data_IF_393585500658
#
_entry.id   IF_393585500658
#
_cell.length_a   1.000
_cell.length_b   1.000
_cell.length_c   1.000
_cell.angle_alpha   90.00
_cell.angle_beta   90.00
_cell.angle_gamma   90.00
#
_symmetry.space_group_name_H-M   'P 1'
#
loop_
_entity.id
_entity.type
_entity.pdbx_description
1 polymer ?
#
# COMPACT_ATOMS: atom_id res chain seq x y z
N UNK A 1 -4.21 28.55 12.59
CA UNK A 1 -5.17 29.10 12.78
C UNK A 1 -6.50 28.05 11.55
N UNK A 2 -7.62 27.58 12.65
CA UNK A 2 -8.83 27.28 11.28
C UNK A 2 -9.59 28.32 11.22
N UNK A 3 -10.69 28.05 10.13
CA UNK A 3 -12.18 28.79 9.63
C UNK A 3 -12.43 29.32 10.81
N UNK A 4 -12.73 28.51 11.96
CA UNK A 4 -13.50 29.10 12.95
C UNK A 4 -12.83 29.88 13.88
N UNK A 5 -13.53 31.15 14.60
CA UNK A 5 -12.56 31.94 15.12
C UNK A 5 -12.58 31.92 16.36
N UNK A 6 -11.00 31.87 16.88
CA UNK A 6 -10.68 31.65 17.88
C UNK A 6 -10.10 30.28 18.36
N UNK A 7 -10.45 29.22 17.27
CA UNK A 7 -9.45 28.06 17.07
C UNK A 7 -8.18 27.57 16.65
N UNK A 8 -7.85 26.74 16.90
CA UNK A 8 -6.09 26.41 16.12
C UNK A 8 -6.41 24.61 15.94
N UNK A 9 -5.89 24.22 15.07
CA UNK A 9 -5.33 22.80 14.60
C UNK A 9 -3.83 22.71 14.43
N UNK A 10 -3.29 21.90 15.60
CA UNK A 10 -2.05 21.46 15.93
C UNK A 10 -1.63 19.92 15.48
N UNK A 11 -0.53 20.49 14.32
CA UNK A 11 -0.24 19.62 13.63
C UNK A 11 0.73 18.97 14.80
N UNK A 12 1.01 17.40 15.00
CA UNK A 12 1.83 16.37 15.56
C UNK A 12 2.79 15.64 14.46
N UNK A 13 4.07 16.07 14.12
CA UNK A 13 5.04 14.99 13.23
C UNK A 13 5.73 13.99 13.85
N UNK A 14 4.92 12.65 13.54
CA UNK A 14 5.13 11.46 14.07
C UNK A 14 6.39 10.96 13.09
N UNK A 15 7.47 10.41 13.42
CA UNK A 15 8.57 9.50 13.01
C UNK A 15 8.08 8.31 12.65
N UNK A 16 8.22 8.31 11.08
CA UNK A 16 7.44 6.92 10.65
C UNK A 16 6.13 6.19 10.94
N UNK A 17 4.97 7.38 11.44
CA UNK A 17 4.00 6.99 11.93
C UNK A 17 4.30 6.66 13.08
N UNK A 18 5.13 5.77 14.00
CA UNK A 18 4.86 5.03 14.75
C UNK A 18 5.08 5.69 16.30
N UNK A 19 3.77 5.55 17.11
CA UNK A 19 3.87 6.22 19.03
C UNK A 19 2.98 5.23 19.16
N UNK A 20 3.88 5.35 20.45
CA UNK A 20 3.27 3.88 21.78
C UNK A 20 2.13 3.65 22.62
N UNK A 21 1.34 3.02 23.10
CA UNK A 21 0.32 2.68 23.71
C UNK A 21 0.05 3.91 24.88
N UNK A 22 1.06 3.79 25.25
CA UNK A 22 1.23 4.60 26.21
C UNK A 22 1.37 6.13 26.58
N UNK A 23 1.80 6.47 25.66
CA UNK A 23 2.13 7.73 24.88
C UNK A 23 0.80 8.15 24.29
N UNK A 24 0.01 7.12 23.35
CA UNK A 24 -1.46 7.29 23.14
C UNK A 24 -2.59 7.99 24.13
N UNK A 25 -2.61 7.02 25.04
CA UNK A 25 -3.55 7.16 26.30
C UNK A 25 -3.29 8.34 26.60
N UNK A 26 -1.99 8.79 26.95
CA UNK A 26 -1.39 10.49 27.76
C UNK A 26 -2.57 11.31 26.89
N UNK A 27 -1.95 11.31 25.09
CA UNK A 27 -2.21 12.12 24.30
C UNK A 27 -3.88 12.42 24.02
N UNK A 28 -4.92 11.17 24.42
CA UNK A 28 -6.26 10.69 23.87
C UNK A 28 -6.66 11.90 25.30
N UNK A 29 -5.89 11.55 26.30
CA UNK A 29 -6.76 12.27 27.58
C UNK A 29 -6.65 13.54 27.64
N UNK A 30 -5.56 14.06 27.26
CA UNK A 30 -5.03 15.85 26.56
C UNK A 30 -6.28 16.31 25.89
N UNK A 31 -6.38 15.49 24.76
CA UNK A 31 -7.67 15.91 23.40
C UNK A 31 -9.12 15.87 24.27
N UNK A 32 -9.03 14.58 24.92
CA UNK A 32 -10.60 15.21 25.53
C UNK A 32 -10.92 15.68 26.50
N UNK A 33 -10.07 16.36 27.30
CA UNK A 33 -10.27 17.81 28.56
C UNK A 33 -10.06 18.99 27.85
N UNK A 34 -9.15 19.00 26.79
CA UNK A 34 -8.83 20.43 26.54
C UNK A 34 -9.07 20.99 25.19
N UNK A 35 -9.58 20.15 24.33
CA UNK A 35 -10.15 20.00 22.80
C UNK A 35 -11.19 19.77 22.76
N UNK A 36 -11.52 18.96 21.57
CA UNK A 36 -12.84 18.13 21.04
C UNK A 36 -12.98 16.83 21.14
N UNK A 37 -12.24 16.32 21.97
CA UNK A 37 -12.17 14.69 21.78
C UNK A 37 -12.09 14.16 20.55
N UNK A 38 -11.85 14.51 19.49
CA UNK A 38 -11.01 14.00 18.08
C UNK A 38 -9.78 14.29 17.97
N UNK A 39 -8.70 13.49 16.91
CA UNK A 39 -7.99 14.09 16.04
C UNK A 39 -8.39 13.45 14.84
N UNK A 40 -7.04 13.85 13.88
CA UNK A 40 -7.25 13.01 12.46
C UNK A 40 -5.80 12.23 12.33
N UNK A 41 -5.10 10.69 11.71
CA UNK A 41 -4.70 10.77 10.76
C UNK A 41 -4.35 11.41 9.57
N UNK A 42 -3.03 11.60 9.09
CA UNK A 42 -2.91 12.09 8.00
C UNK A 42 -2.45 11.46 6.77
N UNK A 43 -2.15 11.57 5.68
CA UNK A 43 -1.72 10.93 4.41
C UNK A 43 0.10 11.04 4.50
N UNK A 44 0.34 11.74 5.57
CA UNK A 44 1.95 11.90 5.34
C UNK A 44 2.08 10.94 7.04
N UNK A 45 1.48 9.93 7.57
CA UNK A 45 1.30 9.34 8.83
C UNK A 45 1.53 10.45 10.66
N UNK A 46 0.82 11.55 9.95
CA UNK A 46 0.84 12.45 11.46
C UNK A 46 -0.41 12.14 12.36
N UNK A 47 -0.28 12.48 13.27
CA UNK A 47 -1.59 13.60 14.11
C UNK A 47 -1.80 14.39 13.72
N UNK A 48 -3.01 15.23 13.60
CA UNK A 48 -3.60 16.35 13.59
C UNK A 48 -4.82 16.29 14.77
N UNK A 49 -4.65 17.44 15.66
CA UNK A 49 -5.37 18.04 16.90
C UNK A 49 -6.45 18.81 15.93
N UNK A 50 -7.57 18.90 16.56
CA UNK A 50 -8.62 19.84 15.89
C UNK A 50 -9.49 20.70 16.76
N UNK A 51 -9.65 21.71 17.01
CA UNK A 51 -10.67 22.53 17.67
C UNK A 51 -9.58 23.11 18.96
N UNK A 52 -8.67 23.09 19.06
CA UNK A 52 -7.72 23.87 20.22
C UNK A 52 -8.37 25.40 19.97
N UNK A 53 -8.70 25.76 21.69
CA UNK A 53 -8.67 27.64 21.66
C UNK A 53 -7.31 27.93 21.84
N UNK A 54 -7.47 29.15 21.28
CA UNK A 54 -5.86 29.89 20.95
C UNK A 54 -5.12 30.21 22.38
N UNK A 55 -5.79 30.29 23.31
CA UNK A 55 -5.13 30.39 24.34
C UNK A 55 -4.49 29.45 25.26
N UNK A 56 -5.22 28.18 24.75
CA UNK A 56 -4.43 26.72 25.05
C UNK A 56 -3.48 26.84 24.59
N UNK A 57 -3.00 26.68 23.25
CA UNK A 57 -1.73 26.65 22.25
C UNK A 57 -0.43 26.39 23.06
N UNK A 58 0.35 27.04 24.14
CA UNK A 58 1.15 27.27 25.00
C UNK A 58 1.38 26.25 25.48
N UNK A 59 0.38 25.62 26.06
CA UNK A 59 -0.49 24.55 27.15
C UNK A 59 -0.36 23.30 26.80
N UNK A 60 -1.12 23.45 25.44
CA UNK A 60 -0.46 22.10 24.17
C UNK A 60 0.91 21.73 24.04
N UNK A 61 1.55 22.66 23.83
CA UNK A 61 3.00 22.75 23.57
C UNK A 61 3.66 21.63 24.43
N UNK A 62 3.34 22.60 25.71
CA UNK A 62 4.05 21.86 26.96
C UNK A 62 3.96 20.29 27.43
N UNK A 63 2.61 20.14 27.28
CA UNK A 63 1.93 18.32 27.70
C UNK A 63 2.18 17.56 26.33
N UNK A 64 2.46 18.43 24.71
CA UNK A 64 3.28 17.28 24.15
C UNK A 64 4.79 17.42 23.88
N UNK A 65 5.78 18.31 24.90
CA UNK A 65 7.06 18.11 25.13
C UNK A 65 7.04 16.68 25.82
N UNK A 66 6.18 16.78 26.91
CA UNK A 66 6.53 15.74 27.66
C UNK A 66 6.70 14.23 26.78
N UNK A 67 5.75 14.42 26.27
CA UNK A 67 5.57 12.98 25.20
C UNK A 67 6.48 12.93 24.08
N UNK A 68 7.68 14.04 23.40
CA UNK A 68 8.20 14.24 22.60
C UNK A 68 7.69 14.03 21.06
N UNK A 69 6.48 15.34 21.04
CA UNK A 69 5.61 15.32 20.12
C UNK A 69 5.78 16.72 19.89
N UNK A 70 7.09 17.27 19.87
CA UNK A 70 7.63 18.33 19.24
C UNK A 70 8.61 18.97 18.56
N UNK A 71 8.74 17.56 17.69
CA UNK A 71 9.51 17.60 16.37
C UNK A 71 9.25 18.91 15.40
N UNK A 72 10.24 19.36 14.62
CA UNK A 72 9.72 20.52 13.86
C UNK A 72 9.59 19.69 12.38
N UNK A 73 9.05 20.35 11.19
CA UNK A 73 8.99 20.15 9.81
C UNK A 73 7.72 19.19 9.66
N UNK A 74 6.71 19.16 10.49
CA UNK A 74 5.50 18.64 10.28
C UNK A 74 4.54 19.32 8.66
N UNK A 75 4.45 18.53 7.82
CA UNK A 75 4.67 18.63 6.34
C UNK A 75 5.45 19.31 5.65
N UNK A 76 6.52 19.49 6.37
CA UNK A 76 7.90 20.21 5.69
C UNK A 76 8.49 18.86 5.16
N UNK A 77 9.73 18.90 4.29
CA UNK A 77 10.73 18.32 3.42
C UNK A 77 11.62 16.85 4.43
N UNK A 78 11.54 17.31 5.60
CA UNK A 78 11.80 16.31 6.88
C UNK A 78 10.83 15.03 7.35
N UNK A 79 9.88 15.40 6.83
CA UNK A 79 8.35 14.65 7.06
C UNK A 79 7.96 13.56 6.52
N UNK A 80 9.22 13.00 6.26
CA UNK A 80 9.29 11.61 5.16
C UNK A 80 8.07 10.65 5.29
N UNK A 81 7.73 10.08 4.50
CA UNK A 81 6.22 9.09 4.52
C UNK A 81 7.11 7.79 4.23
N UNK A 82 7.14 7.04 4.92
CA UNK A 82 7.61 5.33 4.34
C UNK A 82 6.65 4.59 4.36
N UNK A 83 6.59 3.44 4.45
CA UNK A 83 6.14 2.04 4.39
C UNK A 83 6.97 1.21 5.23
N UNK A 84 6.40 0.10 5.92
CA UNK A 84 7.54 -0.55 6.95
C UNK A 84 8.66 -1.47 5.92
N UNK A 85 8.45 -1.85 4.87
CA UNK A 85 9.85 -2.24 3.79
C UNK A 85 10.16 -3.14 4.55
N UNK A 86 11.48 -3.86 4.59
CA UNK A 86 12.24 -5.15 5.09
C UNK A 86 12.56 -5.33 6.82
N UNK A 87 11.91 -3.91 7.04
CA UNK A 87 11.76 -3.90 8.55
C UNK A 87 10.33 -4.89 9.46
N UNK A 88 9.43 -4.94 9.13
CA UNK A 88 7.92 -6.18 9.11
C UNK A 88 7.44 -6.80 7.96
N UNK A 89 7.59 -5.91 6.52
CA UNK A 89 6.55 -6.32 5.32
C UNK A 89 7.48 -7.72 5.05
N UNK A 90 6.62 -9.03 4.28
CA UNK A 90 6.92 -9.35 3.62
C UNK A 90 7.74 -9.70 1.95
N UNK A 91 6.67 -8.77 1.54
CA UNK A 91 7.41 -8.37 0.47
C UNK A 91 8.27 -6.85 0.23
N UNK A 92 8.42 -6.93 1.58
CA UNK A 92 10.14 -5.77 1.30
C UNK A 92 11.31 -5.86 0.60
N UNK A 93 11.83 -5.26 -0.33
CA UNK A 93 13.16 -5.62 -0.69
C UNK A 93 13.96 -5.00 0.07
N UNK A 94 14.30 -3.27 0.00
CA UNK A 94 15.00 -2.82 1.30
C UNK A 94 14.19 -2.14 2.66
N UNK A 95 14.96 -1.79 3.47
CA UNK A 95 14.70 -0.85 4.57
C UNK A 95 14.08 0.41 4.03
N UNK A 96 12.61 0.55 4.16
CA UNK A 96 12.44 2.04 3.57
C UNK A 96 12.61 2.91 4.72
N UNK A 97 12.25 2.24 6.37
CA UNK A 97 12.50 3.00 7.40
C UNK A 97 13.25 3.34 7.60
N UNK A 98 14.94 2.56 7.87
CA UNK A 98 15.89 2.66 8.05
C UNK A 98 16.45 3.99 7.34
N UNK A 99 16.30 3.61 5.56
CA UNK A 99 16.92 4.71 4.92
C UNK A 99 15.99 6.33 5.30
N UNK A 100 14.32 6.33 5.22
CA UNK A 100 14.09 7.40 6.17
C UNK A 100 14.50 8.13 6.99
N UNK A 101 15.20 7.44 8.34
CA UNK A 101 16.03 7.76 9.44
C UNK A 101 17.27 8.55 9.34
N UNK A 102 17.79 8.05 8.54
CA UNK A 102 19.40 8.29 8.07
C UNK A 102 19.08 9.79 6.99
N UNK A 103 17.89 9.44 6.24
CA UNK A 103 17.84 11.11 5.19
C UNK A 103 17.20 12.31 6.44
N UNK A 104 16.46 12.12 7.35
CA UNK A 104 15.85 12.94 8.20
C UNK A 104 17.18 13.26 8.85
N UNK A 105 17.91 12.20 9.49
CA UNK A 105 19.32 13.16 10.57
C UNK A 105 20.24 13.89 9.03
N UNK A 106 20.40 13.46 8.60
CA UNK A 106 20.93 14.06 7.36
C UNK A 106 20.34 15.52 7.25
N UNK A 107 18.89 15.71 6.65
CA UNK A 107 18.47 17.12 6.52
C UNK A 107 18.45 17.85 7.71
N UNK A 108 18.61 17.35 8.73
CA UNK A 108 18.52 17.95 10.17
C UNK A 108 19.81 18.32 10.49
N UNK A 109 20.87 17.77 10.01
CA UNK A 109 22.17 18.32 10.64
C UNK A 109 22.88 19.16 9.33
N UNK A 110 22.59 19.24 7.70
CA UNK A 110 23.21 19.31 6.55
C UNK A 110 21.72 20.83 5.93
N UNK A 111 20.68 20.51 6.08
CA UNK A 111 20.04 21.21 5.67
C UNK A 111 18.61 21.56 6.58
N UNK A 112 19.14 22.19 8.02
CA UNK A 112 18.32 22.72 8.71
C UNK A 112 17.36 23.96 8.67
N UNK A 113 17.68 24.44 7.57
CA UNK A 113 16.87 25.63 6.68
C UNK A 113 15.21 25.32 6.07
N UNK A 114 15.37 23.68 5.60
CA UNK A 114 14.70 23.61 4.52
C UNK A 114 13.67 22.46 5.11
N UNK A 115 14.10 22.34 6.74
CA UNK A 115 13.26 21.29 7.45
C UNK A 115 11.46 21.79 7.44
N UNK A 116 10.98 22.88 7.34
CA UNK A 116 9.94 23.40 7.16
C UNK A 116 9.41 23.79 5.82
N UNK A 117 9.89 23.42 4.78
CA UNK A 117 9.75 23.74 3.29
C UNK A 117 8.80 22.44 3.02
N UNK A 118 7.76 23.18 3.16
CA UNK A 118 6.64 22.46 2.52
C UNK A 118 5.84 22.07 1.07
N UNK A 119 6.84 22.51 -0.02
CA UNK A 119 6.72 22.48 -1.41
C UNK A 119 7.44 21.32 -2.24
N UNK A 120 8.51 20.22 -1.23
CA UNK A 120 9.40 19.08 -1.84
C UNK A 120 8.59 18.31 -0.49
N UNK A 121 8.53 17.26 -1.40
CA UNK A 121 7.54 16.14 -0.61
C UNK A 121 8.80 14.53 -1.08
N UNK A 122 9.36 14.32 0.32
CA UNK A 122 9.87 12.94 0.24
C UNK A 122 8.96 12.04 0.19
N UNK A 123 9.24 10.22 -0.36
CA UNK A 123 8.55 9.67 0.31
C UNK A 123 9.31 8.18 -0.56
N UNK A 124 9.18 7.46 0.86
CA UNK A 124 9.27 6.13 0.08
C UNK A 124 8.70 5.05 0.44
N UNK A 125 9.59 3.86 -0.43
CA UNK A 125 8.64 2.49 -0.12
C UNK A 125 9.75 1.10 -0.66
N UNK A 126 9.27 0.50 0.53
CA UNK A 126 10.61 -0.73 0.52
C UNK A 126 10.60 -1.81 -0.75
N UNK A 127 9.26 -1.58 -1.68
CA UNK A 127 9.43 -2.17 -3.02
C UNK A 127 8.45 -1.39 -3.84
N UNK A 128 8.34 -2.39 -5.04
CA UNK A 128 7.04 -1.34 -5.92
C UNK A 128 6.09 -1.26 -5.81
N UNK A 129 5.40 -1.74 -4.47
CA UNK A 129 3.77 -1.73 -4.64
C UNK A 129 4.24 -0.49 -4.52
N UNK A 130 4.42 0.44 -3.96
CA UNK A 130 4.32 2.12 -3.22
C UNK A 130 3.02 2.26 -2.45
N UNK A 131 3.35 1.67 -1.84
CA UNK A 131 2.63 1.24 -0.04
C UNK A 131 2.62 3.37 0.08
N UNK A 132 4.01 3.57 0.31
CA UNK A 132 4.67 5.15 0.48
C UNK A 132 4.33 6.01 0.28
N UNK A 133 3.45 5.40 -1.17
CA UNK A 133 3.64 6.44 -2.03
C UNK A 133 4.75 7.32 -3.21
N UNK A 134 5.56 6.83 -2.79
CA UNK A 134 7.20 7.24 -3.48
C UNK A 134 6.44 7.83 -4.96
N UNK A 135 5.96 7.19 -5.74
CA UNK A 135 5.79 7.78 -7.18
C UNK A 135 5.14 8.73 -7.39
N UNK A 136 4.58 9.37 -6.24
CA UNK A 136 3.34 10.85 -6.51
C UNK A 136 4.30 11.36 -5.40
N UNK A 137 5.25 11.27 -5.10
CA UNK A 137 6.50 13.05 -4.49
C UNK A 137 7.13 13.70 -5.60
N UNK A 138 8.20 14.84 -4.85
CA UNK A 138 8.74 15.62 -5.55
C UNK A 138 9.92 15.16 -5.65
N UNK A 139 10.64 14.01 -4.41
CA UNK A 139 11.87 12.82 -4.13
C UNK A 139 10.77 11.72 -4.38
N UNK A 140 11.03 10.46 -5.05
CA UNK A 140 10.61 9.58 -4.21
C UNK A 140 11.67 8.55 -4.12
N UNK A 141 12.20 7.47 -3.20
CA UNK A 141 12.63 6.38 -3.33
C UNK A 141 12.34 5.03 -3.31
N UNK A 142 12.71 4.07 -4.01
CA UNK A 142 12.22 2.72 -4.00
C UNK A 142 13.02 1.72 -4.07
N UNK A 143 12.69 0.89 -2.76
CA UNK A 143 13.26 -0.47 -2.36
C UNK A 143 13.75 -1.45 -3.77
N UNK A 144 15.06 -1.51 -3.92
CA UNK A 144 15.86 -2.46 -5.44
C UNK A 144 16.47 -3.13 -4.62
N UNK A 145 16.90 -4.29 -5.62
CA UNK A 145 18.34 -4.80 -5.38
C UNK A 145 19.98 -4.49 -6.22
N UNK A 146 20.76 -4.55 -6.14
CA UNK A 146 21.94 -4.34 -6.82
C UNK A 146 22.99 -6.03 -7.08
N UNK A 147 22.92 -6.47 -8.01
CA UNK A 147 23.95 -7.66 -8.14
C UNK A 147 25.44 -7.43 -8.39
N UNK A 148 26.31 -7.25 -7.32
CA UNK A 148 27.96 -7.58 -7.65
C UNK A 148 28.68 -8.92 -7.00
N UNK A 149 29.12 -9.43 -8.53
CA UNK A 149 29.56 -10.68 -8.67
C UNK A 149 28.17 -11.61 -8.15
N UNK A 150 28.51 -12.74 -7.37
CA UNK A 150 27.61 -13.42 -6.26
C UNK A 150 26.95 -13.06 -5.64
N UNK A 151 26.90 -11.61 -4.71
CA UNK A 151 26.54 -10.73 -3.79
C UNK A 151 25.46 -10.02 -3.90
N UNK A 152 24.36 -9.96 -3.22
CA UNK A 152 23.32 -9.32 -3.80
C UNK A 152 23.36 -7.97 -2.44
N UNK A 153 23.18 -6.59 -2.89
CA UNK A 153 23.22 -5.84 -1.75
C UNK A 153 21.66 -5.10 -1.83
N UNK A 154 21.16 -4.26 -1.34
CA UNK A 154 19.89 -3.48 -1.19
C UNK A 154 20.25 -1.90 -1.92
N UNK A 155 19.13 -1.52 -2.52
CA UNK A 155 19.30 -0.76 -3.95
C UNK A 155 18.48 0.51 -3.43
N UNK A 156 18.33 1.42 -3.87
CA UNK A 156 17.33 2.97 -3.85
C UNK A 156 16.90 2.92 -5.97
N UNK A 157 15.71 2.80 -6.08
CA UNK A 157 15.20 3.40 -7.52
C UNK A 157 15.20 4.94 -6.97
N UNK A 158 15.81 5.37 -7.41
CA UNK A 158 15.43 7.32 -7.01
C UNK A 158 14.31 7.73 -8.50
N UNK A 159 12.95 8.61 -7.94
CA UNK A 159 12.58 8.99 -8.88
C UNK A 159 12.17 10.21 -8.63
N UNK A 160 12.12 11.32 -9.70
CA UNK A 160 12.10 12.89 -9.34
C UNK A 160 11.03 13.07 -10.33
N UNK A 161 10.42 14.83 -9.58
CA UNK A 161 9.60 15.47 -10.48
C UNK A 161 7.44 14.21 -10.26
N UNK A 162 7.60 13.74 -9.14
CA UNK A 162 5.81 13.60 -9.06
C UNK A 162 5.21 14.31 -8.31
N UNK A 163 3.52 14.50 -8.07
CA UNK A 163 3.64 15.57 -7.28
C UNK A 163 1.64 15.93 -7.89
N UNK A 164 1.66 16.08 -6.43
CA UNK A 164 0.02 16.71 -6.69
C UNK A 164 -0.33 17.77 -6.92
N UNK A 165 -1.15 18.48 -8.09
CA UNK A 165 -1.01 19.67 -8.74
C UNK A 165 -2.20 20.22 -8.62
N UNK A 166 -3.03 19.57 -8.19
CA UNK A 166 -4.43 20.50 -7.77
C UNK A 166 -5.37 20.44 -8.45
N UNK A 167 -6.18 20.30 -8.14
CA UNK A 167 -7.70 20.53 -9.04
C UNK A 167 -8.16 18.67 -10.26
N UNK A 168 -8.10 18.18 -9.25
CA UNK A 168 -7.57 16.77 -9.97
C UNK A 168 -6.50 16.03 -10.48
N UNK A 169 -5.46 16.78 -11.35
CA UNK A 169 -4.31 16.76 -11.64
C UNK A 169 -3.40 16.16 -10.76
N UNK A 170 -1.98 15.67 -11.23
CA UNK A 170 -1.35 14.78 -10.26
C UNK A 170 -0.16 14.52 -11.80
N UNK A 171 1.26 14.23 -11.28
CA UNK A 171 1.82 14.02 -11.63
C UNK A 171 2.68 12.57 -11.69
N UNK A 172 3.29 11.91 -11.96
CA UNK A 172 4.22 10.56 -11.67
C UNK A 172 5.49 10.43 -11.77
N UNK A 173 6.41 10.44 -10.93
CA UNK A 173 7.72 10.85 -10.45
C UNK A 173 8.64 9.82 -11.91
N UNK A 174 9.59 10.19 -12.60
CA UNK A 174 10.00 9.32 -13.69
C UNK A 174 11.15 8.80 -12.68
N UNK A 175 11.61 7.58 -13.14
CA UNK A 175 12.63 6.37 -12.75
C UNK A 175 13.78 7.75 -13.01
N UNK A 176 14.44 7.62 -12.25
CA UNK A 176 16.14 8.51 -13.07
C UNK A 176 16.83 7.04 -12.66
N UNK A 177 17.40 6.65 -11.56
CA UNK A 177 18.45 5.86 -11.46
C UNK A 177 18.68 4.92 -10.14
N UNK A 178 19.02 3.25 -10.23
CA UNK A 178 19.33 2.87 -9.49
C UNK A 178 20.46 2.89 -8.80
N UNK A 179 21.25 3.21 -7.63
CA UNK A 179 21.74 3.14 -6.52
C UNK A 179 21.79 2.52 -5.72
N UNK A 180 22.81 1.62 -4.83
CA UNK A 180 23.21 1.44 -3.68
C UNK A 180 22.64 1.96 -2.68
N UNK A 181 22.38 1.10 -1.40
CA UNK A 181 21.06 1.94 -0.43
C UNK A 181 22.08 2.79 0.54
N UNK A 182 22.87 2.91 0.52
CA UNK A 182 23.92 3.64 1.43
C UNK A 182 24.32 4.90 0.98
N UNK A 183 23.96 4.93 -0.24
CA UNK A 183 24.28 6.17 -0.85
C UNK A 183 23.08 7.10 -1.08
N UNK A 184 21.62 6.75 -0.68
CA UNK A 184 20.85 7.43 -0.95
C UNK A 184 20.86 8.68 0.14
N UNK A 185 21.65 8.85 1.16
CA UNK A 185 21.58 10.27 1.77
C UNK A 185 22.57 11.15 0.60
N UNK A 186 23.81 10.61 -0.28
CA UNK A 186 24.56 11.24 -1.48
C UNK A 186 23.56 11.67 -2.58
N UNK A 187 22.46 10.90 -3.08
CA UNK A 187 21.87 10.96 -3.86
C UNK A 187 20.94 12.17 -3.28
N UNK A 188 20.40 12.30 -2.16
CA UNK A 188 19.22 13.53 -1.49
C UNK A 188 20.27 14.89 -1.65
N UNK A 189 21.55 14.79 -1.30
CA UNK A 189 22.29 16.10 -0.61
C UNK A 189 22.52 16.38 -2.15
N UNK A 190 22.98 15.38 -3.31
CA UNK A 190 23.41 16.17 -4.85
C UNK A 190 22.18 16.85 -5.29
N UNK A 191 20.96 16.15 -5.04
CA UNK A 191 19.80 16.56 -6.06
C UNK A 191 19.51 17.91 -4.85
N UNK A 192 19.71 18.27 -3.25
CA UNK A 192 19.32 19.53 -2.85
C UNK A 192 20.37 20.28 -3.10
N UNK A 193 21.58 20.20 -3.14
CA UNK A 193 22.19 21.54 -3.23
C UNK A 193 22.40 21.50 -4.72
N UNK A 194 22.20 20.69 -5.82
CA UNK A 194 21.95 21.12 -7.13
C UNK A 194 20.72 21.77 -7.57
N UNK A 195 19.30 21.85 -6.63
CA UNK A 195 18.52 22.90 -6.73
C UNK A 195 18.63 24.08 -6.36
N UNK A 196 19.62 24.05 -5.14
CA UNK A 196 19.75 25.28 -4.39
C UNK A 196 20.72 25.81 -4.96
N UNK A 197 21.22 25.40 -6.08
CA UNK A 197 22.62 26.22 -6.67
C UNK A 197 22.22 26.79 -8.19
N UNK A 198 21.12 26.45 -8.60
CA UNK A 198 20.25 26.32 -9.78
C UNK A 198 19.15 27.16 -9.96
N UNK A 199 18.21 26.81 -8.91
CA UNK A 199 16.95 27.08 -9.20
C UNK A 199 16.74 28.26 -8.91
N UNK A 200 16.03 28.90 -9.92
CA UNK A 200 15.43 30.30 -10.03
C UNK A 200 14.57 31.08 -8.26
N UNK A 201 14.75 32.08 -8.06
CA UNK A 201 14.63 32.63 -7.01
C UNK A 201 12.93 32.57 -6.38
N UNK A 202 12.36 31.76 -5.91
CA UNK A 202 10.88 31.18 -5.81
C UNK A 202 10.27 29.85 -6.33
N UNK A 203 11.15 29.61 -7.25
CA UNK A 203 10.84 28.27 -8.11
C UNK A 203 10.60 27.11 -7.26
N UNK A 204 9.48 26.07 -7.76
CA UNK A 204 8.86 24.96 -6.70
C UNK A 204 10.39 24.08 -7.47
N UNK A 205 10.69 22.96 -6.69
CA UNK A 205 11.48 21.71 -6.86
C UNK A 205 10.80 20.95 -8.23
N UNK A 206 9.66 21.13 -8.51
CA UNK A 206 8.69 20.23 -9.69
C UNK A 206 9.14 21.23 -10.48
N UNK A 207 9.38 22.29 -11.02
CA UNK A 207 9.13 22.94 -11.69
C UNK A 207 10.59 23.05 -12.52
N UNK A 208 11.72 23.06 -11.30
CA UNK A 208 12.90 23.41 -11.71
C UNK A 208 13.51 21.61 -12.44
N UNK A 209 12.41 20.86 -12.19
CA UNK A 209 13.33 19.62 -12.48
C UNK A 209 12.16 19.23 -13.66
N UNK A 210 10.79 19.53 -14.27
CA UNK A 210 10.52 19.75 -15.44
C UNK A 210 11.48 20.79 -16.40
N UNK A 211 12.21 21.79 -15.95
CA UNK A 211 13.40 22.70 -17.15
C UNK A 211 14.33 21.85 -17.18
N UNK A 212 15.07 20.95 -16.34
CA UNK A 212 15.96 19.90 -16.41
C UNK A 212 16.03 18.93 -17.57
N UNK A 213 14.83 18.61 -17.08
CA UNK A 213 14.47 16.93 -17.54
C UNK A 213 15.31 15.69 -16.48
N UNK A 214 14.56 15.07 -17.29
CA UNK A 214 15.50 13.06 -16.77
C UNK A 214 16.57 12.52 -16.91
N UNK A 215 17.38 13.53 -18.42
CA UNK A 215 18.49 12.85 -18.47
C UNK A 215 19.71 13.88 -17.23
N UNK A 216 19.65 14.65 -16.99
CA UNK A 216 20.37 15.47 -16.25
C UNK A 216 20.50 15.41 -15.22
N UNK A 217 19.42 14.75 -14.22
CA UNK A 217 19.40 14.32 -13.07
C UNK A 217 20.05 12.92 -12.74
N UNK A 218 19.79 11.92 -14.31
CA UNK A 218 20.44 10.64 -14.40
C UNK A 218 21.90 10.87 -14.30
N UNK A 219 22.52 11.86 -15.12
CA UNK A 219 23.76 12.08 -15.06
C UNK A 219 24.71 12.90 -13.90
N UNK A 220 23.62 13.73 -13.53
CA UNK A 220 24.15 13.91 -11.89
C UNK A 220 24.76 12.95 -10.51
N UNK A 221 23.32 11.58 -11.30
CA UNK A 221 23.57 10.61 -9.61
C UNK A 221 24.21 9.50 -10.21
N UNK A 222 24.81 9.62 -11.96
CA UNK A 222 25.54 8.70 -12.48
C UNK A 222 26.74 7.96 -11.55
N UNK A 223 27.40 8.89 -11.04
CA UNK A 223 28.40 8.69 -10.28
C UNK A 223 28.05 7.54 -9.18
N UNK A 224 27.01 7.75 -8.33
CA UNK A 224 26.34 6.86 -7.19
C UNK A 224 25.74 5.59 -7.25
N UNK A 225 25.82 5.76 -8.64
CA UNK A 225 25.76 4.15 -9.28
C UNK A 225 26.09 2.95 -9.37
N UNK A 226 28.18 3.25 -9.50
CA UNK A 226 28.70 2.26 -9.60
C UNK A 226 28.68 1.17 -8.36
N UNK A 227 28.60 -0.12 -9.48
CA UNK A 227 28.75 -1.05 -7.95
C UNK A 227 30.38 -1.88 -8.06
N UNK A 228 31.30 -1.29 -8.60
CA UNK A 228 32.54 -1.63 -8.52
C UNK A 228 33.47 -1.39 -7.52
N UNK A 229 32.87 -0.47 -6.52
CA UNK A 229 33.82 0.07 -5.05
C UNK A 229 32.85 -0.07 -4.02
N UNK A 230 31.95 -1.46 -4.13
CA UNK A 230 30.93 -2.01 -2.89
C UNK A 230 32.13 -2.29 -1.87
N UNK A 231 31.53 -1.80 -0.44
CA UNK A 231 32.37 -2.11 0.91
C UNK A 231 31.33 -2.88 1.05
N UNK A 232 31.68 -3.57 2.41
CA UNK A 232 30.99 -5.18 2.78
C UNK A 232 29.75 -4.46 3.55
N UNK A 233 29.71 -2.78 4.15
CA UNK A 233 28.55 -2.14 4.86
C UNK A 233 27.34 -2.03 3.65
N UNK A 234 27.80 -1.95 2.40
CA UNK A 234 26.98 -2.09 1.16
C UNK A 234 25.71 -3.57 1.41
N UNK A 235 26.67 -3.92 1.82
CA UNK A 235 25.33 -5.27 1.84
C UNK A 235 24.95 -5.70 2.82
N UNK A 236 24.83 -4.80 4.18
CA UNK A 236 24.10 -4.74 4.61
C UNK A 236 22.84 -3.72 4.51
N UNK A 237 21.59 -4.15 5.23
CA UNK A 237 20.60 -3.32 5.27
C UNK A 237 20.01 -2.36 6.40
N UNK A 238 19.30 -0.97 6.22
CA UNK A 238 19.76 -0.21 7.01
C UNK A 238 18.90 -0.69 8.64
N UNK A 239 19.49 -0.50 9.58
CA UNK A 239 18.90 -1.08 10.75
C UNK A 239 19.36 -2.60 11.48
N UNK A 240 19.86 -3.03 9.98
CA UNK A 240 20.17 -4.72 10.26
C UNK A 240 21.62 -4.25 10.50
N UNK A 241 22.25 -6.01 11.07
CA UNK A 241 23.97 -6.29 11.23
C UNK A 241 24.18 -7.93 10.96
N UNK A 242 23.19 -8.21 10.60
CA UNK A 242 23.55 -9.27 9.38
C UNK A 242 23.44 -8.98 7.61
N UNK A 243 24.30 -9.57 6.65
CA UNK A 243 23.69 -9.44 5.48
C UNK A 243 22.73 -9.84 4.73
N UNK A 244 22.49 -8.65 3.95
CA UNK A 244 20.93 -9.00 3.36
C UNK A 244 21.03 -10.03 2.58
N UNK A 245 19.93 -10.92 2.64
CA UNK A 245 19.43 -12.16 1.71
C UNK A 245 18.23 -11.85 1.61
N UNK A 246 17.68 -12.09 0.11
CA UNK A 246 16.82 -11.81 -0.18
C UNK A 246 15.86 -13.18 -0.06
N UNK A 247 14.97 -13.04 1.32
CA UNK A 247 14.07 -13.67 1.78
C UNK A 247 12.85 -13.16 1.48
N UNK A 248 11.81 -13.63 1.16
CA UNK A 248 10.33 -13.37 2.25
C UNK A 248 10.10 -13.45 3.69
N UNK A 249 10.52 -12.32 3.77
CA UNK A 249 10.49 -12.14 5.51
C UNK A 249 9.09 -12.75 6.12
N UNK A 250 9.30 -13.05 7.25
CA UNK A 250 8.10 -12.98 8.59
C UNK A 250 7.39 -11.99 8.98
N UNK A 251 6.29 -11.52 8.04
CA UNK A 251 4.86 -10.20 8.49
C UNK A 251 4.70 -10.48 7.32
N UNK A 252 3.30 -9.61 7.82
CA UNK A 252 2.43 -9.31 7.14
C UNK A 252 2.44 -8.23 5.84
N UNK A 253 2.12 -8.33 5.19
CA UNK A 253 2.37 -7.51 4.18
C UNK A 253 1.38 -5.86 4.46
N UNK A 254 1.44 -4.68 4.66
CA UNK A 254 0.71 -3.65 5.18
C UNK A 254 -0.55 -3.57 4.06
N UNK A 255 -1.12 -4.48 3.64
CA UNK A 255 -2.13 -4.94 2.09
C UNK A 255 -2.46 -6.38 3.39
N UNK A 256 -4.01 -6.52 3.63
CA UNK A 256 -4.56 -7.25 4.35
C UNK A 256 -4.23 -8.67 3.52
N UNK A 257 -3.54 -9.32 4.47
CA UNK A 257 -3.83 -10.78 3.60
C UNK A 257 -4.84 -11.64 3.42
N UNK A 258 -5.46 -11.08 2.56
CA UNK A 258 -6.96 -11.37 2.44
C UNK A 258 -7.01 -12.88 1.94
N UNK A 259 -7.80 -13.87 2.74
CA UNK A 259 -8.21 -15.51 2.46
C UNK A 259 -8.79 -14.81 0.84
N UNK A 260 -8.28 -15.38 0.13
CA UNK A 260 -8.74 -15.23 -1.79
C UNK A 260 -9.92 -16.54 -1.48
N UNK A 261 -9.42 -17.56 -0.80
CA UNK A 261 -10.87 -18.62 -1.28
C UNK A 261 -12.36 -17.94 0.02
N UNK A 262 -11.79 -17.81 1.06
CA UNK A 262 -12.75 -17.25 2.07
C UNK A 262 -13.47 -15.89 1.01
N UNK A 263 -13.01 -15.19 0.98
CA UNK A 263 -13.36 -14.46 -0.59
C UNK A 263 -14.36 -14.32 -0.94
N UNK A 264 -14.13 -15.27 -2.07
CA UNK A 264 -14.82 -16.21 -3.04
C UNK A 264 -16.10 -16.55 -2.87
N UNK A 265 -15.92 -17.63 -1.47
CA UNK A 265 -17.03 -17.88 -0.88
C UNK A 265 -18.35 -17.23 -0.42
N UNK A 266 -17.33 -15.93 0.31
CA UNK A 266 -18.73 -15.04 0.77
C UNK A 266 -19.10 -14.46 -0.22
N UNK A 267 -18.57 -14.02 -1.80
CA UNK A 267 -18.89 -13.22 -2.81
C UNK A 267 -20.10 -14.14 -3.38
N UNK A 268 -19.77 -15.42 -3.44
CA UNK A 268 -20.61 -16.51 -4.03
C UNK A 268 -21.83 -16.56 -2.92
N UNK A 269 -22.05 -16.89 -1.49
CA UNK A 269 -23.47 -16.10 -0.85
C UNK A 269 -23.79 -15.32 -1.29
N UNK A 270 -23.28 -13.93 -0.81
CA UNK A 270 -23.91 -13.00 -1.69
C UNK A 270 -24.47 -12.96 -2.72
N UNK A 271 -24.05 -13.23 -4.02
CA UNK A 271 -24.38 -13.65 -5.42
C UNK A 271 -25.75 -14.36 -5.32
N UNK A 272 -25.33 -15.24 -4.63
CA UNK A 272 -26.98 -16.25 -4.23
C UNK A 272 -27.95 -15.12 -3.65
N UNK A 273 -27.78 -14.70 -2.64
CA UNK A 273 -29.02 -13.82 -1.55
C UNK A 273 -29.40 -12.54 -2.71
N UNK A 274 -28.39 -12.00 -3.80
CA UNK A 274 -28.77 -11.09 -4.66
C UNK A 274 -29.61 -12.04 -5.96
N UNK A 275 -29.35 -12.97 -6.14
CA UNK A 275 -30.12 -13.77 -7.60
C UNK A 275 -31.54 -13.98 -6.53
N UNK A 276 -31.77 -14.14 -5.25
CA UNK A 276 -32.87 -14.66 -4.97
C UNK A 276 -34.44 -13.52 -4.75
N UNK A 277 -33.32 -12.22 -4.47
CA UNK A 277 -33.75 -10.51 -4.32
C UNK A 277 -34.20 -10.33 -6.04
N UNK A 278 -33.84 -10.56 -7.00
CA UNK A 278 -33.82 -10.64 -8.32
C UNK A 278 -35.12 -11.61 -8.76
N UNK A 279 -35.32 -12.78 -8.44
CA UNK A 279 -36.48 -13.42 -8.67
C UNK A 279 -37.67 -13.28 -8.29
N UNK A 280 -37.28 -12.31 -7.11
CA UNK A 280 -38.55 -11.98 -5.86
C UNK A 280 -39.15 -10.32 -7.00
N UNK A 281 -38.58 -10.07 -7.67
CA UNK A 281 -38.69 -8.93 -8.41
C UNK A 281 -38.59 -8.90 -9.71
N UNK A 282 -39.09 -9.93 -10.00
CA UNK A 282 -39.21 -10.86 -11.14
C UNK A 282 -38.21 -10.40 -13.06
N UNK A 283 -36.55 -10.24 -12.00
CA UNK A 283 -35.69 -9.89 -12.49
C UNK A 283 -34.97 -11.18 -13.14
N UNK A 284 -35.38 -11.84 -13.94
CA UNK A 284 -34.88 -13.07 -14.12
C UNK A 284 -33.87 -13.42 -14.80
N UNK A 285 -33.60 -12.42 -15.32
CA UNK A 285 -32.00 -12.35 -16.35
C UNK A 285 -30.54 -12.10 -15.29
N UNK A 286 -31.49 -10.92 -14.72
CA UNK A 286 -30.23 -10.57 -13.53
C UNK A 286 -30.38 -11.85 -12.52
N UNK A 287 -31.43 -12.71 -11.91
CA UNK A 287 -31.52 -13.93 -10.81
C UNK A 287 -30.45 -14.84 -11.50
N UNK A 288 -30.62 -15.01 -12.76
CA UNK A 288 -29.64 -15.73 -13.73
C UNK A 288 -28.14 -15.69 -13.63
N UNK A 289 -27.93 -14.76 -13.90
CA UNK A 289 -26.68 -13.54 -14.02
C UNK A 289 -25.94 -13.94 -12.53
N UNK A 290 -26.28 -13.54 -11.62
CA UNK A 290 -25.91 -13.72 -10.14
C UNK A 290 -25.74 -15.32 -9.98
N UNK A 291 -26.42 -16.34 -10.20
CA UNK A 291 -26.93 -17.39 -9.73
C UNK A 291 -25.30 -18.26 -11.09
N UNK A 292 -25.37 -17.57 -11.72
CA UNK A 292 -24.25 -18.19 -12.70
C UNK A 292 -22.67 -17.73 -12.22
N UNK A 293 -22.65 -16.28 -11.60
CA UNK A 293 -21.08 -15.95 -10.82
C UNK A 293 -21.29 -16.27 -9.78
N UNK A 294 -22.37 -17.09 -9.21
CA UNK A 294 -22.19 -17.44 -7.73
C UNK A 294 -20.97 -19.18 -8.13
N UNK A 295 -21.54 -19.45 -9.28
CA UNK A 295 -21.34 -21.55 -9.66
C UNK A 295 -19.72 -21.04 -9.82
N UNK A 296 -19.22 -20.02 -10.82
CA UNK A 296 -18.03 -19.33 -11.37
C UNK A 296 -16.90 -19.00 -10.32
N UNK A 297 -17.68 -18.49 -9.11
CA UNK A 297 -16.93 -17.79 -8.18
C UNK A 297 -16.32 -19.24 -6.95
N UNK A 298 -17.63 -20.03 -6.94
CA UNK A 298 -17.25 -21.33 -5.93
C UNK A 298 -16.48 -22.26 -6.95
N UNK A 299 -16.64 -22.22 -7.93
CA UNK A 299 -15.51 -23.66 -8.23
C UNK A 299 -13.99 -22.67 -8.38
N UNK A 300 -13.74 -21.16 -8.69
CA UNK A 300 -12.81 -20.79 -8.51
C UNK A 300 -12.24 -21.11 -7.15
N UNK A 301 -12.97 -20.60 -6.11
CA UNK A 301 -12.21 -20.59 -4.87
C UNK A 301 -11.64 -22.41 -4.20
N UNK A 302 -12.49 -23.07 -5.03
CA UNK A 302 -12.21 -24.25 -4.28
C UNK A 302 -10.68 -25.33 -5.22
N UNK A 303 -10.52 -24.55 -6.63
CA UNK A 303 -9.34 -24.29 -7.48
C UNK A 303 -8.07 -23.71 -7.03
N UNK A 304 -7.94 -23.11 -6.13
CA UNK A 304 -7.01 -21.95 -5.70
C UNK A 304 -6.92 -22.88 -4.06
N UNK A 305 -7.89 -23.66 -3.78
CA UNK A 305 -7.33 -24.46 -2.67
C UNK A 305 -6.20 -25.20 -2.74
N UNK A 306 -6.16 -25.93 -4.25
CA UNK A 306 -5.33 -26.37 -5.06
C UNK A 306 -3.93 -25.96 -5.49
N UNK A 307 -3.70 -24.92 -5.47
CA UNK A 307 -2.53 -24.08 -6.00
C UNK A 307 -3.38 -24.12 -7.02
N UNK A 308 -4.04 -23.91 -8.09
CA UNK A 308 -4.40 -24.56 -9.68
C UNK A 308 -4.39 -22.69 -9.99
N UNK A 309 -4.07 -22.24 -10.80
CA UNK A 309 -4.49 -20.57 -11.36
C UNK A 309 -5.15 -21.13 -12.50
N UNK A 310 -6.30 -19.87 -12.17
CA UNK A 310 -7.28 -19.21 -12.81
C UNK A 310 -7.72 -18.02 -13.36
N UNK A 311 -7.63 -17.80 -14.59
CA UNK A 311 -6.88 -17.07 -15.50
C UNK A 311 -8.43 -16.30 -15.90
N UNK A 312 -9.35 -17.33 -16.43
CA UNK A 312 -10.51 -17.03 -16.88
C UNK A 312 -11.62 -17.56 -16.65
N UNK A 313 -12.86 -17.26 -16.80
CA UNK A 313 -14.20 -17.88 -16.42
C UNK A 313 -14.24 -19.28 -17.32
N UNK A 314 -13.67 -19.54 -19.02
CA UNK A 314 -13.84 -20.89 -19.24
C UNK A 314 -13.11 -21.82 -18.23
N UNK A 315 -12.24 -21.05 -18.65
CA UNK A 315 -10.83 -21.94 -17.92
C UNK A 315 -10.74 -22.21 -16.39
N UNK A 316 -11.82 -21.63 -15.62
CA UNK A 316 -12.45 -21.77 -14.18
C UNK A 316 -13.37 -23.12 -14.52
N UNK A 317 -14.34 -23.18 -15.95
CA UNK A 317 -15.26 -24.34 -15.46
C UNK A 317 -14.52 -25.58 -15.77
N UNK A 318 -13.29 -25.48 -17.15
CA UNK A 318 -12.91 -26.78 -17.54
C UNK A 318 -12.20 -27.60 -16.21
N UNK A 319 -11.12 -26.21 -15.88
CA UNK A 319 -10.72 -27.00 -14.46
C UNK A 319 -11.51 -27.29 -14.00
N UNK A 320 -12.18 -26.59 -13.26
CA UNK A 320 -13.23 -27.05 -12.06
C UNK A 320 -13.29 -28.82 -12.55
N UNK A 321 -14.15 -28.80 -13.66
CA UNK A 321 -14.91 -30.39 -14.40
C UNK A 321 -13.78 -31.27 -14.21
N UNK A 322 -12.33 -31.30 -14.97
CA UNK A 322 -10.98 -32.09 -14.71
C UNK A 322 -10.63 -32.27 -13.95
N UNK A 323 -10.49 -31.50 -12.37
CA UNK A 323 -10.01 -31.77 -11.28
C UNK A 323 -10.59 -31.93 -10.02
N UNK A 324 -12.14 -31.53 -10.00
CA UNK A 324 -13.12 -31.76 -8.84
C UNK A 324 -14.36 -32.49 -9.30
N UNK A 325 -14.43 -32.57 -10.45
CA UNK A 325 -15.86 -32.74 -10.97
C UNK A 325 -16.29 -34.22 -10.76
N UNK A 326 -15.71 -35.16 -10.58
CA UNK A 326 -15.66 -36.52 -9.85
C UNK A 326 -15.75 -36.56 -8.44
N UNK A 327 -14.97 -35.32 -7.85
CA UNK A 327 -15.20 -35.43 -6.40
C UNK A 327 -16.24 -34.63 -5.79
N UNK A 328 -16.57 -33.97 -6.48
CA UNK A 328 -18.56 -33.17 -6.23
C UNK A 328 -19.17 -33.42 -6.79
N UNK A 329 -20.05 -34.54 -6.66
CA UNK A 329 -21.25 -35.26 -7.68
C UNK A 329 -22.52 -34.16 -8.13
N UNK A 330 -22.53 -33.63 -8.84
CA UNK A 330 -23.39 -33.13 -9.77
C UNK A 330 -24.40 -33.81 -10.65
N UNK A 331 -25.70 -33.56 -10.95
CA UNK A 331 -26.63 -34.48 -11.61
C UNK A 331 -26.40 -34.10 -13.01
N UNK A 332 -25.66 -33.41 -13.56
CA UNK A 332 -25.13 -33.10 -14.56
C UNK A 332 -23.42 -32.55 -14.61
N UNK A 333 -22.42 -32.99 -15.86
CA UNK A 333 -21.89 -31.94 -15.61
C UNK A 333 -21.52 -30.77 -15.66
N UNK A 334 -20.50 -30.24 -14.81
CA UNK A 334 -20.43 -29.00 -14.16
C UNK A 334 -20.09 -27.79 -15.18
N UNK A 335 -19.53 -28.00 -16.59
CA UNK A 335 -19.67 -27.46 -17.79
C UNK A 335 -21.06 -27.02 -18.32
N UNK A 336 -21.77 -28.82 -18.55
CA UNK A 336 -23.59 -28.69 -18.71
C UNK A 336 -24.05 -28.18 -17.95
N UNK A 337 -23.90 -27.91 -16.48
CA UNK A 337 -25.05 -26.95 -15.61
C UNK A 337 -24.42 -25.63 -15.60
N UNK A 338 -23.22 -25.60 -15.92
CA UNK A 338 -22.99 -23.35 -15.90
C UNK A 338 -23.59 -23.16 -17.43
N UNK A 339 -23.30 -23.48 -18.14
CA UNK A 339 -23.77 -23.28 -19.69
C UNK A 339 -25.05 -23.22 -19.94
N UNK A 340 -26.15 -23.75 -19.45
CA UNK A 340 -27.55 -23.49 -19.24
C UNK A 340 -27.86 -22.18 -19.19
N UNK A 341 -27.35 -21.31 -19.05
CA UNK A 341 -27.52 -19.92 -19.05
C UNK A 341 -26.79 -19.42 -20.40
N UNK A 342 -26.74 -20.52 -21.33
CA UNK A 342 -26.94 -19.96 -23.11
C UNK A 342 -27.81 -20.13 -23.82
N UNK A 343 -28.15 -21.51 -23.31
CA UNK A 343 -29.48 -22.25 -23.80
C UNK A 343 -30.82 -22.07 -23.47
N UNK A 344 -31.02 -21.66 -22.65
CA UNK A 344 -32.16 -21.02 -21.91
C UNK A 344 -32.41 -20.07 -22.03
N UNK A 345 -33.81 -19.88 -22.29
CA UNK A 345 -34.50 -18.47 -22.18
C UNK A 345 -34.21 -17.63 -20.98
N UNK A 346 -34.30 -16.55 -20.59
CA UNK A 346 -34.41 -16.35 -19.03
C UNK A 346 -36.01 -15.78 -18.63
N UNK A 347 -36.34 -17.62 -18.36
CA UNK A 347 -37.78 -17.60 -17.47
C UNK A 347 -38.11 -17.63 -16.20
N UNK A 348 -39.08 -17.56 -15.43
CA UNK A 348 -39.43 -17.91 -13.55
C UNK A 348 -38.40 -19.28 -13.77
N UNK A 349 -39.30 -20.21 -14.54
CA UNK A 349 -38.70 -21.83 -14.14
C UNK A 349 -37.03 -21.87 -14.42
N UNK A 350 -36.70 -21.29 -15.48
CA UNK A 350 -35.47 -21.40 -15.36
C UNK A 350 -34.55 -20.90 -14.38
N UNK A 351 -34.82 -19.48 -14.18
CA UNK A 351 -34.07 -18.50 -13.11
C UNK A 351 -34.32 -19.51 -11.68
N UNK A 352 -35.54 -20.23 -11.50
CA UNK A 352 -35.96 -20.66 -10.32
C UNK A 352 -34.58 -21.87 -9.90
N UNK A 353 -34.78 -22.53 -11.18
CA UNK A 353 -34.09 -24.07 -11.27
C UNK A 353 -32.75 -23.82 -11.20
N UNK A 354 -32.17 -22.61 -11.65
CA UNK A 354 -30.81 -22.67 -11.84
C UNK A 354 -30.01 -22.04 -10.40
N UNK A 355 -30.87 -21.38 -10.15
CA UNK A 355 -30.62 -20.93 -8.30
C UNK A 355 -30.74 -21.88 -7.40
N UNK A 356 -31.38 -22.88 -7.74
CA UNK A 356 -31.67 -24.10 -6.81
C UNK A 356 -30.50 -24.57 -6.57
N UNK A 357 -30.02 -24.80 -8.31
CA UNK A 357 -28.61 -25.63 -8.58
C UNK A 357 -27.36 -24.95 -7.95
N UNK A 358 -27.03 -23.29 -8.24
CA UNK A 358 -25.60 -22.47 -7.45
C UNK A 358 -26.31 -23.03 -6.07
N UNK A 359 -27.33 -22.91 -5.41
CA UNK A 359 -27.27 -23.42 -3.80
C UNK A 359 -26.87 -24.77 -3.90
N UNK A 360 -27.18 -25.49 -4.64
CA UNK A 360 -27.08 -26.71 -4.59
C UNK A 360 -25.20 -26.85 -4.35
N UNK A 361 -24.83 -26.70 -5.05
CA UNK A 361 -23.14 -26.57 -5.56
C UNK A 361 -22.56 -26.00 -4.18
N UNK A 362 -22.98 -24.94 -3.83
CA UNK A 362 -22.05 -23.77 -2.89
C UNK A 362 -22.16 -24.66 -1.81
N UNK A 363 -23.44 -25.59 -1.34
CA UNK A 363 -23.27 -26.09 -0.45
C UNK A 363 -22.80 -27.42 0.12
N UNK A 364 -22.61 -27.97 -1.37
CA UNK A 364 -22.10 -29.25 -1.97
C UNK A 364 -19.89 -29.13 -2.09
N UNK A 365 -19.77 -27.78 -2.33
CA UNK A 365 -18.52 -27.11 -2.47
C UNK A 365 -17.93 -26.61 -0.94
N UNK A 366 -18.97 -26.33 -0.11
CA UNK A 366 -19.13 -25.84 1.07
C UNK A 366 -18.33 -27.52 2.07
N UNK A 367 -19.13 -28.34 2.05
CA UNK A 367 -19.54 -29.37 2.48
C UNK A 367 -17.96 -30.33 2.50
N UNK A 368 -17.40 -29.90 1.12
CA UNK A 368 -16.25 -30.70 0.51
C UNK A 368 -14.62 -30.16 1.23
N UNK A 369 -15.10 -28.37 1.24
CA UNK A 369 -13.83 -27.88 2.16
C UNK A 369 -13.63 -27.76 3.02
N UNK A 370 -14.92 -28.10 3.71
CA UNK A 370 -15.02 -28.74 5.40
C UNK A 370 -14.17 -30.34 5.82
N UNK A 371 -14.67 -31.12 4.95
CA UNK A 371 -13.85 -31.76 4.92
C UNK A 371 -11.97 -32.27 4.50
N UNK A 372 -12.17 -31.43 3.26
CA UNK A 372 -10.46 -31.40 3.51
C UNK A 372 -9.38 -30.70 4.33
N UNK A 373 -10.24 -29.78 5.12
CA UNK A 373 -9.59 -28.86 5.91
C UNK A 373 -9.82 -29.75 7.31
N UNK A 374 -10.56 -30.60 7.65
CA UNK A 374 -10.40 -31.74 8.63
C UNK A 374 -8.95 -32.56 8.68
N UNK A 375 -9.20 -33.31 7.38
CA UNK A 375 -8.02 -34.18 7.22
C UNK A 375 -6.63 -33.29 7.02
N UNK A 376 -6.37 -32.30 6.91
CA UNK A 376 -5.19 -31.62 7.09
C UNK A 376 -4.64 -31.10 8.21
N UNK A 377 -5.79 -30.85 9.56
CA UNK A 377 -5.13 -30.78 10.96
C UNK A 377 -5.21 -32.23 11.59
#
# INVERSE_FOLDING_TARGET
>A
PQKQKGFYAIGIKVHLGNFYTDKAHLLADLIKKYANNELRLTLRQNILIRHVKEGLVPFFYIELKKLGFTDIGYNGISDITSCPGTDTCNLGIASSTGISRELETMLKNEFPQLLENKKITIKISGCMNSCGQHSMASIGFQGMTVKSGQLVAPALQVLLGGGVLGNGAGRIADKIIKIPSKRGPQALRAILIDFQSYAKVGETFLNYYIQQGELYFYNLLKPLADISNLQESDFIDWGRETPYEMAIGVGESARVNVDLVATLLLDSEEKVENSLEALKLNQFSDSIYYAYTSLVNTAKALLLTKDINTNTQVGIIKLFEDELGDKIKLESPFSELVYQIKNNEPTKEFATKYLNDAKLFNKKANDFRTKTMADEN
#
